data_IF_756425657374
#
_entry.id   IF_756425657374
#
_cell.length_a   1.000
_cell.length_b   1.000
_cell.length_c   1.000
_cell.angle_alpha   90.00
_cell.angle_beta   90.00
_cell.angle_gamma   90.00
#
_symmetry.space_group_name_H-M   'P 1'
#
loop_
_entity.id
_entity.type
_entity.pdbx_description
1 polymer ?
#
# COMPACT_ATOMS: atom_id res chain seq x y z
N UNK A 1 9.78 42.78 -34.96
CA UNK A 1 10.28 43.53 -33.58
C UNK A 1 8.82 42.96 -32.51
N UNK A 2 8.07 42.02 -32.11
CA UNK A 2 9.08 40.73 -31.93
C UNK A 2 8.49 39.90 -30.86
N UNK A 3 6.71 39.66 -31.32
CA UNK A 3 5.71 38.73 -30.36
C UNK A 3 5.95 37.20 -30.93
N UNK A 4 6.66 36.79 -31.76
CA UNK A 4 6.84 34.90 -31.72
C UNK A 4 7.86 34.80 -30.62
N UNK A 5 8.63 35.53 -29.98
CA UNK A 5 9.61 34.84 -29.32
C UNK A 5 8.90 34.34 -27.76
N UNK A 6 7.50 34.45 -27.55
CA UNK A 6 7.28 33.73 -26.27
C UNK A 6 6.80 32.32 -26.70
N UNK A 7 6.48 31.93 -27.52
CA UNK A 7 5.75 30.50 -27.79
C UNK A 7 7.15 29.81 -27.89
N UNK A 8 7.65 28.97 -26.76
CA UNK A 8 8.21 28.02 -26.42
C UNK A 8 7.04 26.80 -26.55
N UNK A 9 6.98 25.74 -27.32
CA UNK A 9 6.85 24.73 -27.04
C UNK A 9 6.75 24.16 -26.17
N UNK A 10 6.12 24.19 -25.27
CA UNK A 10 6.49 23.59 -23.47
C UNK A 10 6.48 21.90 -23.69
N UNK A 11 6.28 21.37 -24.98
CA UNK A 11 6.66 19.67 -24.74
C UNK A 11 8.11 19.51 -25.40
N UNK A 12 8.73 20.96 -26.02
CA UNK A 12 10.32 20.48 -26.12
C UNK A 12 11.32 20.89 -24.38
N UNK A 13 10.73 20.85 -23.26
CA UNK A 13 10.69 20.88 -22.11
C UNK A 13 10.45 19.54 -21.42
N UNK A 14 9.27 18.49 -21.99
CA UNK A 14 9.06 17.42 -21.51
C UNK A 14 10.30 16.53 -21.91
N UNK A 15 11.37 17.24 -22.17
CA UNK A 15 12.86 16.16 -22.95
C UNK A 15 13.72 16.33 -21.97
N UNK A 16 13.28 16.61 -20.34
CA UNK A 16 14.02 15.82 -19.20
C UNK A 16 13.25 14.81 -18.45
N UNK A 17 13.36 13.95 -19.27
CA UNK A 17 13.10 12.76 -18.60
C UNK A 17 13.56 12.15 -17.40
N UNK A 18 13.35 12.84 -16.72
CA UNK A 18 13.97 12.84 -15.30
C UNK A 18 13.04 11.98 -14.41
N UNK A 19 13.03 10.49 -14.37
CA UNK A 19 12.00 9.27 -13.73
C UNK A 19 12.75 9.76 -11.89
N UNK A 20 11.58 9.99 -11.64
CA UNK A 20 11.67 10.79 -10.17
C UNK A 20 11.59 9.16 -9.41
N UNK A 21 12.42 8.62 -8.88
CA UNK A 21 12.80 7.45 -8.26
C UNK A 21 11.83 7.59 -7.02
N UNK A 22 11.08 6.80 -6.94
CA UNK A 22 10.34 6.12 -5.75
C UNK A 22 11.34 5.90 -4.74
N UNK A 23 11.56 7.10 -3.77
CA UNK A 23 12.87 6.76 -2.37
C UNK A 23 11.38 6.32 -1.11
N UNK A 24 10.52 5.49 -1.55
CA UNK A 24 9.88 5.05 -0.41
C UNK A 24 10.30 3.87 0.15
N UNK A 25 11.88 2.92 -0.04
CA UNK A 25 12.20 1.71 0.28
C UNK A 25 13.42 1.91 1.65
N UNK A 26 13.69 3.01 1.88
CA UNK A 26 14.00 3.27 3.11
C UNK A 26 13.02 4.02 4.09
N UNK A 27 12.07 4.18 4.23
CA UNK A 27 10.61 4.45 4.78
C UNK A 27 10.37 3.26 5.16
N UNK A 28 9.82 2.47 4.05
CA UNK A 28 9.50 1.06 4.98
C UNK A 28 10.19 -0.07 4.98
N UNK A 29 11.76 0.61 5.10
CA UNK A 29 12.62 -0.44 6.19
C UNK A 29 12.34 -0.49 7.42
N UNK A 30 12.41 0.90 7.85
CA UNK A 30 12.12 1.51 9.14
C UNK A 30 11.39 0.60 10.29
N UNK A 31 10.34 0.28 9.60
CA UNK A 31 9.14 -0.53 10.81
C UNK A 31 9.36 -1.97 10.64
N UNK A 32 10.17 -2.37 9.39
CA UNK A 32 10.90 -3.58 9.50
C UNK A 32 11.48 -4.14 10.40
N UNK A 33 12.84 -2.99 10.59
CA UNK A 33 13.81 -3.31 11.04
C UNK A 33 13.57 -3.34 12.47
N UNK A 34 12.77 -2.18 13.00
CA UNK A 34 12.15 -1.69 14.24
C UNK A 34 11.27 -3.38 15.02
N UNK A 35 10.42 -4.01 14.53
CA UNK A 35 9.74 -5.32 14.35
C UNK A 35 10.91 -6.49 14.67
N UNK A 36 11.93 -6.60 14.37
CA UNK A 36 12.94 -7.39 14.10
C UNK A 36 13.82 -7.26 15.42
N UNK A 37 14.05 -5.78 15.78
CA UNK A 37 14.30 -5.18 17.12
C UNK A 37 14.04 -5.62 18.45
N UNK A 38 12.13 -5.19 18.02
CA UNK A 38 11.07 -5.81 19.22
C UNK A 38 11.44 -6.96 19.35
N UNK A 39 11.07 -8.10 18.82
CA UNK A 39 11.34 -9.63 18.54
C UNK A 39 12.42 -9.81 19.24
N UNK A 40 13.75 -8.99 19.13
CA UNK A 40 15.38 -9.61 19.66
C UNK A 40 14.89 -9.16 21.23
N UNK A 41 14.12 -7.55 21.32
CA UNK A 41 13.67 -7.39 22.79
C UNK A 41 13.08 -8.29 23.97
N UNK A 42 12.19 -8.44 23.10
CA UNK A 42 11.37 -9.51 23.84
C UNK A 42 12.18 -11.14 23.85
N UNK A 43 13.15 -11.42 23.12
CA UNK A 43 14.42 -12.66 23.86
C UNK A 43 14.70 -12.78 24.39
N UNK A 44 15.33 -11.30 24.64
CA UNK A 44 16.28 -10.58 25.47
C UNK A 44 15.55 -10.57 27.06
N UNK A 45 14.80 -10.35 26.89
CA UNK A 45 13.35 -10.31 28.30
C UNK A 45 13.34 -11.48 28.96
N UNK A 46 13.21 -12.32 27.91
CA UNK A 46 12.61 -13.94 28.91
C UNK A 46 14.03 -14.56 29.19
N UNK A 47 15.17 -14.02 28.49
CA UNK A 47 16.34 -14.96 28.26
C UNK A 47 17.29 -14.09 29.74
N UNK A 48 17.12 -13.13 29.64
CA UNK A 48 17.90 -12.30 30.83
C UNK A 48 17.17 -11.69 31.96
N UNK A 49 16.04 -11.70 32.42
CA UNK A 49 15.61 -11.49 33.30
C UNK A 49 14.63 -12.75 33.92
N UNK A 50 15.27 -13.91 34.63
CA UNK A 50 14.47 -14.63 35.00
C UNK A 50 14.25 -14.66 36.44
N UNK A 51 14.26 -12.96 37.06
CA UNK A 51 14.15 -13.00 38.29
C UNK A 51 12.76 -12.40 38.62
N UNK A 52 11.94 -12.94 39.54
CA UNK A 52 10.68 -13.20 39.69
C UNK A 52 10.08 -11.70 40.32
N UNK A 53 10.95 -10.98 40.85
CA UNK A 53 10.17 -9.56 41.38
C UNK A 53 9.55 -8.75 40.25
N UNK A 54 10.89 -8.70 38.94
CA UNK A 54 10.26 -7.58 38.17
C UNK A 54 9.44 -8.00 36.97
N UNK A 55 9.35 -9.39 36.47
CA UNK A 55 8.59 -9.80 35.64
C UNK A 55 7.38 -9.43 34.90
N UNK A 56 6.38 -8.71 35.89
CA UNK A 56 5.15 -7.77 35.18
C UNK A 56 5.04 -7.20 35.27
N UNK A 57 6.02 -5.91 35.57
CA UNK A 57 7.06 -4.48 34.80
C UNK A 57 7.66 -4.77 33.41
N UNK A 58 8.43 -6.13 33.33
CA UNK A 58 8.26 -6.09 32.14
C UNK A 58 7.50 -6.10 31.23
N UNK A 59 6.52 -7.26 31.26
CA UNK A 59 5.27 -7.24 30.79
C UNK A 59 4.72 -5.83 30.17
N UNK A 60 4.76 -5.11 31.43
CA UNK A 60 3.83 -3.88 30.76
C UNK A 60 4.89 -3.22 29.81
N UNK A 61 5.93 -2.92 30.13
CA UNK A 61 7.09 -2.30 29.53
C UNK A 61 6.94 -2.91 28.40
N UNK A 62 6.76 -3.99 27.61
CA UNK A 62 6.77 -4.63 26.54
C UNK A 62 5.63 -4.26 25.89
N UNK A 63 4.47 -4.26 26.38
CA UNK A 63 3.21 -3.54 25.81
C UNK A 63 3.19 -2.50 25.55
N UNK A 64 3.77 -1.34 26.02
CA UNK A 64 4.02 -0.35 25.51
C UNK A 64 4.98 0.09 24.32
N UNK A 65 5.92 -0.85 24.53
CA UNK A 65 7.21 -0.76 23.32
C UNK A 65 6.16 -0.95 21.67
N UNK A 66 5.15 -2.14 22.17
CA UNK A 66 4.19 -2.45 20.60
C UNK A 66 3.13 -1.72 20.56
N UNK A 67 3.17 -0.61 21.79
CA UNK A 67 1.98 0.63 21.30
C UNK A 67 2.95 1.89 21.03
N UNK A 68 4.00 1.92 21.44
CA UNK A 68 4.99 2.83 20.16
C UNK A 68 5.45 2.49 18.97
N UNK A 69 5.81 0.92 18.67
CA UNK A 69 5.79 0.22 17.26
C UNK A 69 4.87 0.81 16.46
N UNK A 70 3.57 0.34 16.88
CA UNK A 70 2.18 0.83 16.32
C UNK A 70 1.91 2.26 15.63
N UNK A 71 2.09 2.99 16.30
CA UNK A 71 2.42 4.77 16.04
C UNK A 71 3.30 5.26 15.22
N UNK A 72 4.44 4.56 15.06
CA UNK A 72 6.01 4.23 13.99
C UNK A 72 5.14 3.52 13.13
N UNK A 73 4.38 2.49 12.67
CA UNK A 73 3.70 1.88 11.33
C UNK A 73 2.93 3.12 11.14
N UNK A 74 1.49 3.50 11.92
CA UNK A 74 0.13 4.20 11.61
C UNK A 74 1.25 5.92 10.98
N UNK A 75 2.77 6.20 11.36
CA UNK A 75 3.41 7.07 10.98
C UNK A 75 3.31 7.25 9.15
N UNK A 76 4.29 5.85 9.70
CA UNK A 76 5.21 5.38 7.94
C UNK A 76 4.41 5.31 6.91
N UNK A 77 3.04 4.73 7.46
CA UNK A 77 1.73 4.41 6.38
C UNK A 77 1.14 5.78 5.84
N UNK A 78 1.32 6.47 6.59
CA UNK A 78 0.43 7.61 6.21
C UNK A 78 1.97 8.92 5.26
N UNK A 79 3.28 8.86 5.47
CA UNK A 79 4.03 9.18 4.87
C UNK A 79 3.72 8.56 3.38
N UNK A 80 3.75 7.13 3.67
CA UNK A 80 3.59 6.22 2.16
C UNK A 80 2.85 6.69 1.57
N UNK A 81 1.70 7.03 2.02
CA UNK A 81 0.06 7.19 1.42
C UNK A 81 0.53 9.01 0.88
N UNK A 82 0.75 9.42 1.37
CA UNK A 82 1.53 11.20 1.05
C UNK A 82 2.28 11.17 -0.13
N UNK A 83 3.38 10.25 -0.37
CA UNK A 83 4.28 9.85 -1.26
C UNK A 83 3.54 9.30 -2.37
N UNK A 84 2.37 8.38 -1.93
CA UNK A 84 1.79 7.47 -3.48
C UNK A 84 1.29 8.39 -3.80
N UNK A 85 0.73 9.54 -3.18
CA UNK A 85 -0.84 10.20 -3.50
C UNK A 85 0.16 11.60 -4.68
N UNK A 86 1.34 11.64 -4.48
CA UNK A 86 2.08 12.50 -5.42
C UNK A 86 2.16 12.03 -6.70
N UNK A 87 2.88 9.99 -6.14
CA UNK A 87 2.52 9.78 -7.59
C UNK A 87 1.45 9.30 -8.12
N UNK A 88 0.38 9.17 -7.98
CA UNK A 88 -0.57 9.32 -8.90
C UNK A 88 -0.71 10.67 -9.68
N UNK A 89 -0.53 11.65 -9.06
CA UNK A 89 -0.50 12.62 -9.74
C UNK A 89 0.49 13.23 -10.80
N UNK A 90 1.75 12.49 -10.90
CA UNK A 90 2.21 12.17 -11.83
C UNK A 90 1.78 11.48 -12.83
N UNK A 91 0.68 10.60 -13.24
CA UNK A 91 0.43 9.59 -14.11
C UNK A 91 0.69 8.53 -14.02
N UNK A 92 1.04 7.79 -12.78
CA UNK A 92 1.55 6.38 -12.43
C UNK A 92 0.41 5.94 -11.43
N UNK A 93 -0.85 6.01 -12.57
CA UNK A 93 -2.47 5.41 -12.20
C UNK A 93 -1.87 3.74 -11.65
N UNK A 94 -1.78 3.18 -12.57
CA UNK A 94 -1.84 1.45 -12.58
C UNK A 94 -0.68 0.96 -11.45
N UNK A 95 0.20 1.66 -11.26
CA UNK A 95 1.00 1.18 -10.27
C UNK A 95 0.40 1.54 -8.91
N UNK A 96 -0.51 2.78 -8.68
CA UNK A 96 -0.70 2.71 -7.71
C UNK A 96 -1.94 2.25 -7.01
N UNK A 97 -2.96 1.55 -7.93
CA UNK A 97 -3.58 0.72 -7.72
C UNK A 97 -3.24 -0.41 -7.40
N UNK A 98 -2.37 -1.13 -7.98
CA UNK A 98 -1.61 -2.13 -8.08
C UNK A 98 -1.51 -2.40 -6.36
N UNK A 99 -0.50 -1.39 -5.77
CA UNK A 99 0.25 -1.26 -4.73
C UNK A 99 -0.27 -0.66 -3.26
N UNK A 100 -1.85 -0.22 -3.94
CA UNK A 100 -2.51 0.85 -2.83
C UNK A 100 -2.94 -0.05 -1.46
N UNK A 101 -3.61 -1.76 -1.52
CA UNK A 101 -3.81 -2.95 -0.97
C UNK A 101 -2.20 -3.28 -0.07
N UNK A 102 -1.49 -3.20 -1.10
CA UNK A 102 -0.23 -3.47 -0.02
C UNK A 102 0.24 -2.91 0.79
N UNK A 103 0.07 -1.33 0.26
CA UNK A 103 -0.04 -0.58 1.51
C UNK A 103 -0.45 0.15 2.71
N UNK A 104 -2.12 -0.69 2.47
CA UNK A 104 -2.51 -0.36 3.38
C UNK A 104 -2.84 -1.74 4.82
N UNK A 105 -2.30 -2.82 4.48
CA UNK A 105 -1.96 -4.39 4.55
C UNK A 105 -1.05 -4.12 6.21
N UNK A 106 -0.09 -3.51 6.52
CA UNK A 106 0.49 -3.75 7.46
C UNK A 106 -0.22 -2.88 8.72
N UNK A 107 -0.97 -1.43 8.08
CA UNK A 107 -1.59 -1.07 9.28
C UNK A 107 -2.65 -1.77 10.04
N UNK A 108 -3.29 -2.08 9.17
CA UNK A 108 -4.56 -3.38 9.36
C UNK A 108 -3.84 -3.85 10.28
N UNK A 109 -2.77 -5.20 9.81
CA UNK A 109 -2.09 -6.13 10.72
C UNK A 109 -2.00 -5.78 11.89
N UNK A 110 -1.42 -4.54 11.93
CA UNK A 110 -0.51 -4.46 13.50
C UNK A 110 -1.37 -3.58 14.01
N UNK A 111 -2.83 -2.97 13.64
CA UNK A 111 -4.11 -2.80 14.41
C UNK A 111 -4.52 -4.07 15.16
N UNK A 112 -4.79 -5.16 13.86
CA UNK A 112 -5.59 -5.96 14.96
C UNK A 112 -4.64 -7.13 15.55
N UNK A 113 -3.09 -6.99 15.37
CA UNK A 113 -2.74 -7.69 16.72
C UNK A 113 -2.47 -6.54 17.94
N UNK A 114 -2.44 -5.35 18.04
CA UNK A 114 -3.28 -4.64 19.29
C UNK A 114 -4.16 -5.32 19.86
N UNK A 115 -5.15 -5.71 18.92
CA UNK A 115 -6.86 -6.14 19.63
C UNK A 115 -6.28 -7.63 20.21
N UNK A 116 -4.87 -8.03 19.57
CA UNK A 116 -5.22 -9.55 20.24
C UNK A 116 -4.17 -9.41 21.24
N UNK A 117 -3.46 -8.36 21.59
CA UNK A 117 -2.50 -8.04 23.01
C UNK A 117 -3.23 -7.34 23.64
N UNK A 118 -4.44 -6.65 23.34
CA UNK A 118 -5.42 -6.23 25.06
C UNK A 118 -6.61 -7.12 24.83
N UNK A 119 -6.93 -8.36 24.16
CA UNK A 119 -7.77 -9.34 24.42
C UNK A 119 -7.13 -10.36 25.36
N UNK A 120 -5.62 -10.30 25.09
CA UNK A 120 -4.83 -11.74 26.23
C UNK A 120 -4.80 -10.92 27.43
N UNK A 121 -4.36 -9.45 27.63
CA UNK A 121 -4.32 -9.07 28.68
C UNK A 121 -5.62 -8.63 29.46
N UNK A 122 -6.50 -8.54 28.96
CA UNK A 122 -8.47 -8.64 29.84
C UNK A 122 -8.41 -10.25 29.66
N UNK A 123 -8.25 -11.06 29.07
CA UNK A 123 -8.77 -12.90 29.62
C UNK A 123 -7.21 -13.07 30.67
N UNK A 124 -5.99 -12.53 30.90
CA UNK A 124 -5.21 -12.58 32.28
C UNK A 124 -6.00 -12.18 33.38
N UNK A 125 -6.41 -10.84 33.02
CA UNK A 125 -6.80 -9.53 34.24
C UNK A 125 -7.93 -11.06 34.64
N UNK A 126 -9.04 -11.20 33.69
CA UNK A 126 -10.20 -11.70 34.31
C UNK A 126 -9.95 -12.96 34.71
N UNK A 127 -9.38 -13.88 34.21
CA UNK A 127 -8.89 -15.33 34.86
C UNK A 127 -8.20 -15.24 36.68
N UNK A 128 -6.92 -14.55 36.30
CA UNK A 128 -6.43 -14.42 37.69
C UNK A 128 -7.05 -13.15 38.93
N UNK A 129 -7.59 -12.42 38.59
CA UNK A 129 -8.28 -11.09 39.45
C UNK A 129 -7.60 -11.57 40.99
N UNK A 130 -7.17 -12.58 41.65
CA UNK A 130 -7.17 -12.62 43.07
C UNK A 130 -5.36 -12.81 43.38
N UNK A 131 -4.72 -12.77 42.25
CA UNK A 131 -3.43 -13.19 42.54
C UNK A 131 -2.75 -13.42 41.10
N UNK A 132 -2.79 -12.21 40.47
CA UNK A 132 -2.50 -11.87 39.61
C UNK A 132 -0.30 -11.78 39.52
N UNK A 133 -0.26 -11.31 40.41
CA UNK A 133 1.18 -11.23 40.63
C UNK A 133 1.85 -12.65 41.03
N UNK A 134 0.89 -12.78 41.98
CA UNK A 134 1.38 -14.93 42.24
C UNK A 134 1.65 -15.69 41.54
N UNK A 135 0.74 -15.33 40.48
CA UNK A 135 0.60 -16.49 38.96
C UNK A 135 1.97 -15.61 38.50
N UNK A 136 2.51 -14.56 38.56
CA UNK A 136 3.04 -14.19 37.58
C UNK A 136 4.47 -14.47 38.36
N UNK A 137 4.42 -14.68 39.26
CA UNK A 137 5.77 -15.08 40.22
C UNK A 137 5.69 -16.66 40.35
N UNK A 138 4.66 -17.55 40.61
CA UNK A 138 4.63 -19.11 40.22
C UNK A 138 5.00 -19.91 39.38
N UNK A 139 5.16 -18.88 38.04
CA UNK A 139 5.00 -20.03 36.86
C UNK A 139 5.77 -19.95 36.59
N UNK A 140 7.19 -21.40 36.67
CA UNK A 140 8.41 -20.80 35.51
C UNK A 140 8.00 -21.62 33.99
N UNK A 141 7.13 -22.05 33.55
CA UNK A 141 6.17 -22.40 32.19
C UNK A 141 5.85 -21.24 31.10
N UNK A 142 4.68 -20.71 32.56
CA UNK A 142 3.20 -20.73 31.46
C UNK A 142 3.45 -18.78 32.12
N UNK A 143 4.57 -18.29 32.15
CA UNK A 143 4.35 -16.85 32.01
C UNK A 143 3.58 -16.10 31.00
N UNK A 144 3.10 -14.61 31.21
CA UNK A 144 2.41 -14.18 30.32
C UNK A 144 3.49 -13.27 29.38
N UNK A 145 4.78 -13.46 29.37
CA UNK A 145 5.75 -13.01 28.49
C UNK A 145 5.79 -13.74 27.51
N UNK A 146 6.00 -15.51 27.93
CA UNK A 146 5.71 -16.37 26.74
C UNK A 146 4.57 -16.07 25.84
N UNK A 147 3.59 -15.73 26.04
CA UNK A 147 2.82 -15.72 25.40
C UNK A 147 2.05 -14.17 24.49
N UNK A 148 2.77 -12.95 24.88
CA UNK A 148 2.79 -12.17 24.28
C UNK A 148 4.61 -12.35 23.16
N UNK A 149 5.29 -12.58 23.99
CA UNK A 149 6.82 -13.26 23.11
C UNK A 149 5.81 -14.35 21.45
N UNK A 150 4.84 -15.65 21.98
CA UNK A 150 4.74 -16.12 20.20
C UNK A 150 4.08 -15.15 20.11
N UNK A 151 2.86 -14.08 20.73
CA UNK A 151 1.90 -13.59 19.64
C UNK A 151 3.13 -12.67 19.20
N UNK A 152 4.41 -11.97 19.52
CA UNK A 152 5.30 -11.25 18.47
C UNK A 152 5.64 -11.99 17.33
N UNK A 153 6.39 -13.22 17.63
CA UNK A 153 6.68 -13.87 16.37
C UNK A 153 5.92 -14.41 15.84
N UNK A 154 4.54 -14.62 15.99
CA UNK A 154 3.59 -14.60 15.00
C UNK A 154 3.10 -13.66 14.24
N UNK A 155 3.27 -12.46 14.52
CA UNK A 155 3.15 -11.14 13.97
C UNK A 155 4.50 -10.69 12.86
N UNK A 156 5.66 -10.93 13.36
CA UNK A 156 6.63 -10.35 12.80
C UNK A 156 6.97 -11.61 11.32
N UNK A 157 6.30 -12.94 11.89
CA UNK A 157 6.38 -13.76 10.52
C UNK A 157 5.11 -13.59 9.53
N UNK A 158 4.53 -12.66 9.98
CA UNK A 158 3.42 -12.16 8.83
C UNK A 158 3.47 -10.78 8.15
N UNK A 159 4.45 -9.85 9.13
CA UNK A 159 4.48 -8.63 8.74
C UNK A 159 5.63 -8.82 7.60
N UNK A 160 6.93 -9.45 8.09
CA UNK A 160 7.85 -9.25 7.38
C UNK A 160 8.04 -9.49 5.92
N UNK A 161 6.97 -10.94 5.18
CA UNK A 161 7.04 -10.90 4.00
C UNK A 161 5.67 -10.13 3.39
N UNK A 162 5.38 -9.23 3.70
CA UNK A 162 4.41 -8.19 3.44
C UNK A 162 5.38 -7.22 2.63
N UNK A 163 6.22 -6.42 3.54
CA UNK A 163 7.01 -5.75 3.71
C UNK A 163 8.51 -5.87 2.34
N UNK A 164 8.57 -7.27 2.13
CA UNK A 164 9.63 -7.38 1.98
C UNK A 164 8.96 -7.19 0.13
N UNK A 165 7.65 -7.84 -0.11
CA UNK A 165 7.03 -8.26 -1.24
C UNK A 165 6.45 -6.80 -1.42
N UNK A 166 5.83 -5.71 -0.80
CA UNK A 166 5.92 -4.54 -1.07
C UNK A 166 7.56 -3.88 -1.47
N UNK A 167 8.70 -3.78 -1.20
CA UNK A 167 9.86 -3.74 -1.22
C UNK A 167 10.24 -4.15 -2.75
N UNK A 168 10.09 -5.72 -2.70
CA UNK A 168 10.52 -5.82 -4.32
C UNK A 168 9.68 -5.49 -5.42
N UNK A 169 8.44 -5.22 -5.32
CA UNK A 169 7.90 -4.29 -5.97
C UNK A 169 8.29 -2.74 -6.53
N UNK A 170 8.65 -2.02 -5.56
CA UNK A 170 8.71 -0.76 -5.28
C UNK A 170 10.63 -0.72 -6.09
N UNK A 171 11.32 -1.80 -5.69
CA UNK A 171 12.84 -2.23 -6.67
C UNK A 171 12.53 -2.05 -7.87
N UNK A 172 11.28 -3.04 -8.24
CA UNK A 172 11.32 -3.36 -9.33
C UNK A 172 10.70 -2.18 -10.24
N UNK A 173 9.42 -1.37 -9.59
CA UNK A 173 9.54 -0.05 -10.42
C UNK A 173 11.13 0.98 -10.66
N UNK A 174 11.76 0.96 -9.37
CA UNK A 174 12.92 1.76 -9.77
C UNK A 174 13.82 1.47 -10.55
N UNK A 175 14.06 0.20 -11.00
CA UNK A 175 14.90 -0.63 -12.01
C UNK A 175 13.83 -0.65 -12.76
N UNK A 176 12.64 -0.57 -13.72
CA UNK A 176 12.40 -0.66 -14.57
C UNK A 176 12.18 0.74 -15.13
N UNK A 177 12.03 2.37 -14.62
CA UNK A 177 11.95 3.48 -14.54
C UNK A 177 10.96 3.63 -15.94
N UNK A 178 9.43 2.70 -15.51
CA UNK A 178 8.50 3.33 -16.39
C UNK A 178 8.18 4.56 -16.89
N UNK A 179 8.11 4.76 -17.83
CA UNK A 179 7.17 6.04 -18.44
C UNK A 179 5.89 6.28 -17.37
N UNK A 180 5.52 7.56 -17.82
CA UNK A 180 4.38 8.00 -16.83
C UNK A 180 3.30 6.88 -17.90
N UNK A 181 2.15 6.38 -16.95
CA UNK A 181 0.91 5.70 -17.65
C UNK A 181 0.18 6.36 -19.09
N UNK A 182 0.52 7.44 -19.33
CA UNK A 182 0.17 8.50 -20.57
C UNK A 182 0.92 8.81 -21.88
N UNK A 183 2.28 8.51 -21.59
CA UNK A 183 2.85 8.24 -22.78
C UNK A 183 3.15 6.57 -22.99
N UNK A 184 2.38 6.06 -22.32
CA UNK A 184 2.64 4.35 -22.90
C UNK A 184 1.98 4.11 -23.90
N UNK A 185 2.72 3.63 -25.02
CA UNK A 185 1.90 3.30 -26.74
C UNK A 185 1.14 3.03 -27.04
N UNK A 186 0.35 1.78 -25.98
CA UNK A 186 -0.96 1.74 -25.67
C UNK A 186 -1.95 2.57 -25.60
N UNK A 187 -2.05 3.91 -25.05
CA UNK A 187 -2.22 4.93 -24.75
C UNK A 187 -2.51 5.86 -26.03
N UNK A 188 -1.36 5.65 -26.95
CA UNK A 188 -1.41 6.50 -28.22
C UNK A 188 -1.80 5.88 -29.37
N UNK A 189 -1.57 4.63 -29.32
CA UNK A 189 -2.16 3.90 -30.49
C UNK A 189 -3.85 3.40 -30.58
N UNK A 190 -4.41 3.81 -29.34
CA UNK A 190 -6.19 3.58 -29.43
C UNK A 190 -6.20 5.43 -29.54
N UNK A 191 -5.66 5.95 -29.47
CA UNK A 191 -5.69 7.47 -29.64
C UNK A 191 -5.91 8.02 -31.42
N UNK A 192 -4.59 7.45 -31.44
CA UNK A 192 -4.10 7.76 -33.30
C UNK A 192 -4.85 6.37 -34.08
N UNK A 193 -5.89 5.84 -33.69
CA UNK A 193 -6.47 4.41 -35.01
C UNK A 193 -7.49 5.15 -34.95
N UNK A 194 -8.37 6.36 -33.73
CA UNK A 194 -9.57 7.06 -33.91
C UNK A 194 -9.25 8.49 -34.81
N UNK A 195 -8.14 8.54 -34.43
CA UNK A 195 -7.60 10.44 -35.18
C UNK A 195 -7.26 10.81 -36.47
N UNK A 196 -6.51 9.54 -37.06
CA UNK A 196 -6.12 9.73 -38.79
C UNK A 196 -7.42 10.76 -39.67
N UNK A 197 -8.55 11.24 -38.80
CA UNK A 197 -9.20 11.86 -40.35
C UNK A 197 -9.78 13.21 -39.50
N UNK A 198 -8.77 13.60 -39.55
CA UNK A 198 -9.29 15.68 -39.29
C UNK A 198 -8.38 16.09 -38.35
N UNK A 199 -6.97 16.46 -39.25
CA UNK A 199 -6.84 18.08 -38.70
C UNK A 199 -6.37 18.94 -37.24
N UNK A 200 -5.67 19.23 -36.91
CA UNK A 200 -4.96 20.29 -36.16
C UNK A 200 -5.73 20.40 -34.71
N UNK A 201 -3.75 20.71 -33.95
CA UNK A 201 -4.31 21.63 -32.55
C UNK A 201 -5.24 21.25 -31.37
N UNK A 202 -5.04 20.44 -30.59
CA UNK A 202 -5.53 20.40 -29.45
C UNK A 202 -4.45 21.63 -28.67
N UNK A 203 -5.07 22.99 -28.88
CA UNK A 203 -3.81 23.81 -27.81
C UNK A 203 -4.71 23.90 -26.49
N UNK A 204 -4.68 23.34 -25.35
CA UNK A 204 -5.54 24.09 -24.24
C UNK A 204 -4.27 24.50 -23.32
N UNK A 205 -5.10 26.52 -23.28
CA UNK A 205 -4.72 26.69 -22.00
C UNK A 205 -5.22 26.65 -21.06
N UNK A 206 -4.20 26.59 -20.16
CA UNK A 206 -3.54 26.36 -18.21
C UNK A 206 -4.01 27.44 -17.76
N UNK A 207 -4.88 27.27 -16.79
CA UNK A 207 -5.02 27.89 -15.54
C UNK A 207 -4.54 27.31 -14.38
N UNK A 208 -3.53 28.00 -13.59
CA UNK A 208 -3.38 27.59 -12.30
C UNK A 208 -3.34 26.18 -11.96
N UNK A 209 -2.01 25.44 -11.65
CA UNK A 209 -1.51 24.15 -11.62
C UNK A 209 -2.21 23.17 -10.51
N UNK A 210 -2.86 24.01 -9.89
CA UNK A 210 -3.72 23.20 -9.12
C UNK A 210 -5.42 22.45 -9.26
N UNK A 211 -5.64 23.29 -10.15
CA UNK A 211 -7.39 22.99 -10.73
C UNK A 211 -7.15 21.93 -11.60
N UNK A 212 -5.90 21.85 -12.32
CA UNK A 212 -5.38 20.89 -13.78
C UNK A 212 -5.54 19.64 -13.01
N UNK A 213 -4.69 19.40 -11.93
CA UNK A 213 -4.25 17.87 -11.21
C UNK A 213 -5.52 17.55 -10.87
N UNK A 214 -6.47 17.82 -10.40
CA UNK A 214 -8.07 17.83 -9.82
C UNK A 214 -8.78 17.33 -11.43
N UNK A 215 -8.65 17.96 -12.10
CA UNK A 215 -9.45 17.92 -13.54
C UNK A 215 -9.07 16.83 -14.25
N UNK A 216 -7.69 16.73 -14.22
CA UNK A 216 -7.09 15.83 -14.44
C UNK A 216 -7.31 14.30 -14.36
N UNK A 217 -7.42 14.31 -12.73
CA UNK A 217 -7.36 13.62 -11.87
C UNK A 217 -8.96 12.55 -12.46
N UNK A 218 -9.93 13.46 -12.39
CA UNK A 218 -11.40 13.24 -12.39
C UNK A 218 -11.73 12.58 -13.95
N UNK A 219 -10.89 13.64 -14.62
CA UNK A 219 -11.22 12.64 -16.43
C UNK A 219 -10.16 11.08 -16.35
N UNK A 220 -9.33 10.97 -16.04
CA UNK A 220 -8.84 9.93 -15.57
C UNK A 220 -9.50 8.83 -15.27
N UNK A 221 -10.38 9.10 -14.17
CA UNK A 221 -11.05 8.16 -13.31
C UNK A 221 -12.35 8.19 -14.31
N UNK A 222 -13.21 9.32 -14.96
CA UNK A 222 -13.96 9.16 -16.78
C UNK A 222 -13.81 8.40 -17.44
N UNK A 223 -12.48 8.41 -17.96
CA UNK A 223 -12.37 7.61 -19.20
C UNK A 223 -11.87 6.17 -18.40
N UNK A 224 -11.35 5.78 -17.44
CA UNK A 224 -11.51 4.59 -17.25
C UNK A 224 -12.80 3.49 -17.05
N UNK A 225 -13.75 4.52 -15.96
CA UNK A 225 -14.97 4.13 -15.76
C UNK A 225 -15.53 4.13 -17.11
N UNK A 226 -15.15 4.87 -18.66
CA UNK A 226 -15.96 4.77 -19.67
C UNK A 226 -15.61 3.38 -20.35
N UNK A 227 -14.45 3.12 -20.15
CA UNK A 227 -13.60 2.10 -20.80
C UNK A 227 -14.25 0.49 -20.03
N UNK A 228 -14.22 0.28 -18.97
CA UNK A 228 -14.94 -0.81 -18.12
C UNK A 228 -16.13 -0.82 -18.56
N UNK A 229 -17.23 -0.04 -19.12
CA UNK A 229 -18.40 0.04 -19.36
C UNK A 229 -18.59 -0.45 -20.79
N UNK A 230 -17.50 0.34 -21.44
CA UNK A 230 -17.49 -0.12 -22.92
C UNK A 230 -17.15 -1.93 -23.12
N UNK A 231 -16.18 -2.04 -22.11
CA UNK A 231 -15.79 -3.71 -22.20
C UNK A 231 -16.53 -4.40 -21.54
N UNK A 232 -17.86 -4.14 -20.47
CA UNK A 232 -19.07 -5.22 -20.44
C UNK A 232 -19.81 -5.06 -21.02
N UNK A 233 -20.10 -3.67 -22.29
CA UNK A 233 -21.10 -3.13 -23.17
C UNK A 233 -20.91 -4.31 -24.52
N UNK A 234 -18.93 -4.45 -24.62
CA UNK A 234 -19.10 -5.44 -25.82
C UNK A 234 -19.28 -6.71 -25.11
N UNK A 235 -18.80 -7.30 -24.24
CA UNK A 235 -18.93 -8.56 -23.88
C UNK A 235 -20.43 -8.66 -23.55
N UNK A 236 -21.52 -8.11 -23.35
CA UNK A 236 -23.23 -8.47 -23.66
C UNK A 236 -23.42 -8.17 -25.18
N UNK A 237 -22.52 -7.54 -25.66
CA UNK A 237 -23.30 -8.00 -27.23
C UNK A 237 -22.77 -9.04 -28.11
N UNK A 238 -21.76 -9.31 -27.32
CA UNK A 238 -21.04 -10.46 -27.79
C UNK A 238 -21.45 -12.13 -27.80
N UNK A 239 -22.36 -11.54 -26.11
CA UNK A 239 -23.22 -13.00 -25.51
C UNK A 239 -24.82 -13.03 -26.53
N UNK A 240 -25.23 -12.13 -26.67
CA UNK A 240 -26.25 -11.46 -27.67
C UNK A 240 -26.06 -11.84 -28.95
N UNK A 241 -25.21 -11.49 -29.65
CA UNK A 241 -24.71 -11.84 -30.98
C UNK A 241 -24.31 -13.51 -31.23
N UNK A 242 -23.67 -14.02 -29.99
CA UNK A 242 -23.64 -15.77 -30.01
C UNK A 242 -25.20 -16.27 -29.58
N UNK A 243 -25.94 -15.94 -29.32
CA UNK A 243 -27.55 -16.18 -28.94
C UNK A 243 -28.18 -16.26 -30.25
N UNK A 244 -28.09 -14.86 -30.39
CA UNK A 244 -28.76 -14.68 -31.90
C UNK A 244 -28.48 -15.82 -33.06
N UNK A 245 -27.37 -15.81 -33.26
CA UNK A 245 -26.31 -16.39 -34.36
C UNK A 245 -26.44 -18.36 -33.52
N UNK A 246 -27.28 -18.86 -32.66
CA UNK A 246 -27.84 -19.77 -32.76
C UNK A 246 -26.50 -21.28 -32.51
N UNK A 247 -25.29 -20.34 -31.72
CA UNK A 247 -24.62 -20.66 -31.39
C UNK A 247 -24.45 -21.78 -29.68
N UNK A 248 -25.39 -21.30 -29.23
CA UNK A 248 -25.87 -21.82 -27.38
C UNK A 248 -26.84 -22.60 -27.54
N UNK A 249 -27.70 -23.31 -28.90
CA UNK A 249 -28.70 -23.92 -29.50
C UNK A 249 -28.05 -25.02 -29.15
N UNK A 250 -27.44 -25.92 -27.77
CA UNK A 250 -27.37 -27.46 -28.38
C UNK A 250 -28.61 -28.04 -28.82
N UNK A 251 -28.70 -27.99 -30.31
CA UNK A 251 -29.74 -29.10 -30.80
C UNK A 251 -29.44 -30.55 -29.56
N UNK A 252 -30.20 -31.09 -28.43
CA UNK A 252 -30.44 -32.05 -27.70
C UNK A 252 -31.66 -32.74 -28.64
N UNK A 253 -31.76 -34.51 -28.36
CA UNK A 253 -31.08 -35.17 -29.02
C UNK A 253 -31.75 -36.03 -30.62
#
# INVERSE_FOLDING_TARGET
>A
MDDEEYLQPVLSSLGEDDFRKLETVPIASVPLVLGVCLEITGIIFVSVWPEEKNKCDTYFIYLYLHCAYWMIIMLVDHLLKARHYKLRIYGYFDFYQSTYQQIRAPLFIASLWITCYLLLAVILHHTHKVNYEQYCRASEWFTPLNYILLLTTVEVLIIVPVYINYIKRVMRFNRYRPQPDVIREEWLSSYTQESYSGSNDVVGYRERQSNVEDLLEKQADLIRYLRDHNAKLNHRLLLLAMERSGLLNPEEP
#
